data_IF_157012844299
#
_entry.id   IF_157012844299
#
_cell.length_a   1.000
_cell.length_b   1.000
_cell.length_c   1.000
_cell.angle_alpha   90.00
_cell.angle_beta   90.00
_cell.angle_gamma   90.00
#
_symmetry.space_group_name_H-M   'P 1'
#
loop_
_entity.id
_entity.type
_entity.pdbx_description
1 polymer ?
#
# COMPACT_ATOMS: atom_id res chain seq x y z
N UNK A 1 -52.53 30.39 4.94
CA UNK A 1 -53.82 30.95 5.64
C UNK A 1 -54.55 29.40 5.96
N UNK A 2 -54.79 29.11 6.81
CA UNK A 2 -55.78 27.92 7.49
C UNK A 2 -57.06 28.34 7.14
N UNK A 3 -58.23 27.66 6.91
CA UNK A 3 -58.52 26.37 8.20
C UNK A 3 -58.97 25.60 8.67
N UNK A 4 -58.83 24.49 9.68
CA UNK A 4 -60.07 23.36 9.91
C UNK A 4 -60.42 22.28 9.30
N UNK A 5 -60.73 21.27 10.10
CA UNK A 5 -61.36 20.54 10.90
C UNK A 5 -61.07 19.32 11.79
N UNK A 6 -60.76 19.11 12.71
CA UNK A 6 -61.20 18.43 14.25
C UNK A 6 -62.28 17.50 14.00
N UNK A 7 -62.01 15.94 14.80
CA UNK A 7 -62.65 15.32 15.43
C UNK A 7 -61.58 14.14 16.41
N UNK A 8 -61.43 13.86 17.17
CA UNK A 8 -61.74 13.11 18.45
C UNK A 8 -61.62 11.80 18.10
N UNK A 9 -61.03 10.54 19.11
CA UNK A 9 -61.26 10.41 20.40
C UNK A 9 -62.06 8.92 20.23
N UNK A 10 -61.26 7.84 20.69
CA UNK A 10 -61.90 6.93 21.43
C UNK A 10 -60.61 6.15 21.72
N UNK A 11 -60.36 5.65 22.64
CA UNK A 11 -59.74 4.69 23.75
C UNK A 11 -60.40 3.64 23.78
N UNK A 12 -60.77 1.92 24.38
CA UNK A 12 -60.80 1.22 25.09
C UNK A 12 -59.70 -0.07 25.13
N UNK A 13 -59.08 0.16 26.76
CA UNK A 13 -59.08 -0.26 27.71
C UNK A 13 -58.75 -1.71 27.30
N UNK A 14 -57.87 -2.09 28.46
CA UNK A 14 -57.46 -3.35 28.64
C UNK A 14 -58.34 -4.42 29.38
N UNK A 15 -57.95 -5.41 28.99
CA UNK A 15 -58.18 -6.80 29.94
C UNK A 15 -57.22 -7.84 29.81
N UNK A 16 -56.93 -8.45 30.90
CA UNK A 16 -55.89 -8.98 31.02
C UNK A 16 -57.15 -10.17 31.73
N UNK A 17 -56.65 -11.31 31.13
CA UNK A 17 -56.40 -13.52 32.33
C UNK A 17 -56.96 -14.19 31.05
N UNK A 18 -56.30 -15.40 31.39
CA UNK A 18 -56.43 -16.53 30.96
C UNK A 18 -55.24 -17.21 30.22
N UNK A 19 -54.46 -18.30 31.45
CA UNK A 19 -53.14 -19.14 30.84
C UNK A 19 -53.77 -20.30 30.34
N UNK A 20 -52.78 -21.06 29.41
CA UNK A 20 -52.36 -22.47 28.79
C UNK A 20 -50.82 -22.47 28.22
N UNK A 21 -50.36 -23.14 28.55
CA UNK A 21 -49.03 -23.78 28.37
C UNK A 21 -48.14 -24.37 27.28
N UNK A 22 -46.66 -24.16 27.55
CA UNK A 22 -46.29 -24.43 26.30
C UNK A 22 -46.15 -24.57 25.12
N UNK A 23 -44.95 -24.10 24.26
CA UNK A 23 -43.72 -25.10 24.10
C UNK A 23 -42.64 -23.94 23.12
N UNK A 24 -41.57 -23.51 23.60
CA UNK A 24 -40.75 -23.22 22.84
C UNK A 24 -40.44 -22.59 21.09
N UNK A 25 -40.09 -21.71 20.47
CA UNK A 25 -38.75 -21.44 20.09
C UNK A 25 -39.11 -19.88 19.90
N UNK A 26 -38.34 -19.13 20.66
CA UNK A 26 -38.24 -17.73 20.47
C UNK A 26 -36.74 -17.53 20.10
N UNK A 27 -36.70 -17.17 18.38
CA UNK A 27 -36.01 -16.39 18.06
C UNK A 27 -36.01 -15.10 18.54
N UNK A 28 -34.66 -14.38 19.49
CA UNK A 28 -34.50 -13.33 19.88
C UNK A 28 -33.71 -12.23 18.40
N UNK A 29 -34.96 -11.90 18.12
CA UNK A 29 -35.07 -10.41 17.42
C UNK A 29 -34.53 -9.92 18.21
N UNK A 30 -33.05 -9.37 18.48
CA UNK A 30 -32.04 -8.26 19.08
C UNK A 30 -32.14 -7.05 18.35
N UNK A 31 -33.39 -5.95 18.43
CA UNK A 31 -33.19 -4.82 17.70
C UNK A 31 -31.87 -4.46 18.29
N UNK A 32 -30.72 -3.94 17.88
CA UNK A 32 -29.69 -3.16 18.29
C UNK A 32 -29.79 -1.91 18.41
N UNK A 33 -29.66 -1.28 19.65
CA UNK A 33 -29.60 0.12 20.03
C UNK A 33 -28.24 0.52 19.18
N UNK A 34 -28.39 2.12 18.64
CA UNK A 34 -27.54 2.94 17.93
C UNK A 34 -26.22 2.97 18.71
N UNK A 35 -26.33 2.88 19.69
CA UNK A 35 -25.49 3.17 20.47
C UNK A 35 -23.75 2.61 20.73
N UNK A 36 -24.15 1.29 21.35
CA UNK A 36 -22.90 0.22 21.58
C UNK A 36 -21.57 0.05 20.85
N UNK A 37 -21.20 0.48 19.50
CA UNK A 37 -20.18 -0.22 18.90
C UNK A 37 -19.10 0.67 18.74
N UNK A 38 -18.78 1.90 19.48
CA UNK A 38 -18.12 2.42 19.76
C UNK A 38 -17.53 2.83 21.13
N UNK A 39 -16.37 2.56 21.76
CA UNK A 39 -15.59 2.48 22.58
C UNK A 39 -14.55 3.68 22.49
N UNK A 40 -14.60 4.51 23.75
CA UNK A 40 -13.19 5.76 23.87
C UNK A 40 -12.46 4.75 24.39
N UNK A 41 -11.28 5.16 23.57
CA UNK A 41 -9.97 4.57 24.06
C UNK A 41 -9.73 4.76 25.48
N UNK A 42 -9.27 3.70 26.08
CA UNK A 42 -9.08 4.15 27.55
C UNK A 42 -7.32 4.10 27.34
N UNK A 43 -7.65 5.46 27.37
CA UNK A 43 -5.76 6.79 27.57
C UNK A 43 -6.13 7.70 27.14
N UNK A 44 -6.08 8.49 28.28
CA UNK A 44 -6.07 10.03 28.08
C UNK A 44 -7.53 10.71 26.97
N UNK A 45 -8.17 11.39 28.46
CA UNK A 45 -9.75 11.86 27.73
C UNK A 45 -9.57 12.81 27.02
N UNK A 46 -8.59 13.18 25.76
CA UNK A 46 -7.82 14.54 25.41
C UNK A 46 -8.35 14.32 23.76
N UNK A 47 -8.87 13.11 23.28
CA UNK A 47 -9.06 13.02 21.70
C UNK A 47 -10.65 11.54 22.30
N UNK A 48 -11.42 12.49 22.22
CA UNK A 48 -12.57 11.41 21.94
C UNK A 48 -12.78 11.44 20.67
N UNK A 49 -11.70 10.31 19.95
CA UNK A 49 -12.15 9.55 18.73
C UNK A 49 -12.68 7.91 18.77
N UNK A 50 -13.69 7.84 18.90
CA UNK A 50 -14.73 6.44 18.64
C UNK A 50 -14.02 5.44 18.27
N UNK A 51 -12.97 4.52 18.80
CA UNK A 51 -13.25 4.08 18.45
C UNK A 51 -13.53 2.58 18.11
N UNK A 52 -13.57 1.74 17.43
CA UNK A 52 -14.89 0.54 17.08
C UNK A 52 -14.28 -0.07 17.78
N UNK A 53 -15.21 -0.82 18.84
CA UNK A 53 -15.15 -2.24 19.13
C UNK A 53 -14.82 -3.23 18.34
N UNK A 54 -13.76 -3.89 19.04
CA UNK A 54 -13.41 -4.70 18.17
C UNK A 54 -14.25 -6.19 18.10
N UNK A 55 -14.86 -6.39 19.15
CA UNK A 55 -15.85 -7.42 19.23
C UNK A 55 -17.20 -6.95 18.74
N UNK A 56 -17.51 -5.63 18.67
CA UNK A 56 -18.67 -5.24 17.45
C UNK A 56 -18.36 -5.41 16.04
N UNK A 57 -16.95 -4.58 16.12
CA UNK A 57 -16.31 -5.39 14.49
C UNK A 57 -16.47 -6.39 14.05
N UNK A 58 -16.00 -7.31 14.93
CA UNK A 58 -16.76 -9.00 14.26
C UNK A 58 -17.65 -9.14 14.09
N UNK A 59 -18.47 -8.46 15.05
CA UNK A 59 -19.74 -9.13 14.95
C UNK A 59 -20.40 -8.74 13.98
N UNK A 60 -19.87 -7.95 13.34
CA UNK A 60 -20.39 -6.96 12.20
C UNK A 60 -20.21 -7.58 11.02
N UNK A 61 -19.11 -8.08 10.98
CA UNK A 61 -18.41 -8.40 9.85
C UNK A 61 -18.71 -10.03 9.73
N UNK A 62 -19.48 -10.84 10.66
CA UNK A 62 -19.39 -12.17 10.47
C UNK A 62 -21.18 -12.04 10.20
N UNK A 63 -22.13 -11.05 10.73
CA UNK A 63 -23.69 -10.43 10.08
C UNK A 63 -23.78 -10.03 9.27
N UNK A 64 -23.33 -8.95 8.92
CA UNK A 64 -23.27 -8.05 7.33
C UNK A 64 -23.88 -9.13 6.29
N UNK A 65 -24.72 -8.45 5.33
CA UNK A 65 -24.98 -8.72 3.84
C UNK A 65 -23.84 -8.44 2.92
N UNK A 66 -23.35 -7.13 2.91
CA UNK A 66 -22.56 -6.78 2.93
C UNK A 66 -20.72 -7.53 2.87
N UNK A 67 -19.86 -8.17 2.03
CA UNK A 67 -18.89 -8.75 2.35
C UNK A 67 -17.49 -8.01 1.74
N UNK A 68 -16.89 -7.19 2.10
CA UNK A 68 -15.32 -6.81 1.95
C UNK A 68 -14.77 -7.06 1.48
N UNK A 69 -14.72 -8.36 1.81
CA UNK A 69 -13.51 -9.71 1.45
C UNK A 69 -13.84 -9.65 0.14
N UNK A 70 -14.97 -9.79 -0.78
CA UNK A 70 -15.82 -10.12 -1.90
C UNK A 70 -15.62 -8.95 -2.85
N UNK A 71 -15.04 -7.75 -2.42
CA UNK A 71 -15.26 -6.57 -3.27
C UNK A 71 -14.42 -6.90 -4.54
N UNK A 72 -14.63 -6.53 -5.54
CA UNK A 72 -14.16 -6.79 -6.86
C UNK A 72 -12.30 -5.98 -6.63
N UNK A 73 -12.27 -5.24 -6.08
CA UNK A 73 -10.89 -4.62 -6.04
C UNK A 73 -9.52 -5.81 -5.02
N UNK A 74 -10.53 -6.31 -3.89
CA UNK A 74 -10.23 -7.37 -3.22
C UNK A 74 -9.64 -8.46 -3.84
N UNK A 75 -10.67 -9.26 -4.54
CA UNK A 75 -10.61 -10.39 -5.19
C UNK A 75 -9.86 -9.65 -6.58
N UNK A 76 -9.14 -8.78 -7.20
CA UNK A 76 -7.93 -8.56 -7.90
C UNK A 76 -7.05 -8.53 -7.19
N UNK A 77 -6.91 -8.24 -6.14
CA UNK A 77 -5.33 -8.51 -4.97
C UNK A 77 -5.45 -9.86 -4.06
N UNK A 78 -6.17 -10.35 -4.23
CA UNK A 78 -5.25 -11.75 -4.28
C UNK A 78 -5.61 -12.73 -5.08
N UNK A 79 -6.14 -12.53 -6.53
CA UNK A 79 -5.42 -13.08 -7.49
C UNK A 79 -4.11 -12.05 -7.97
N UNK A 80 -3.41 -10.96 -7.74
CA UNK A 80 -2.18 -10.58 -7.46
C UNK A 80 -1.32 -11.07 -6.79
N UNK A 81 -1.86 -11.62 -5.29
CA UNK A 81 -1.50 -12.44 -4.29
C UNK A 81 -0.71 -13.40 -4.75
N UNK A 82 -1.57 -14.48 -5.36
CA UNK A 82 -1.45 -15.99 -6.42
C UNK A 82 -0.49 -15.71 -7.37
N UNK A 83 -0.67 -14.69 -8.20
CA UNK A 83 0.43 -14.71 -8.98
C UNK A 83 1.76 -14.50 -8.64
N UNK A 84 1.54 -12.93 -7.60
CA UNK A 84 3.05 -12.77 -6.74
C UNK A 84 3.78 -14.30 -6.17
N UNK A 85 3.22 -14.90 -5.99
CA UNK A 85 3.23 -16.23 -5.09
C UNK A 85 4.13 -17.31 -5.81
N UNK A 86 3.42 -17.43 -7.11
CA UNK A 86 3.48 -18.22 -7.99
C UNK A 86 4.70 -17.60 -9.27
N UNK A 87 5.04 -16.31 -9.22
CA UNK A 87 6.46 -15.86 -9.75
C UNK A 87 7.56 -16.02 -8.58
N UNK A 88 7.38 -16.30 -7.27
CA UNK A 88 8.14 -15.94 -6.71
C UNK A 88 8.86 -17.84 -6.62
N UNK A 89 7.99 -18.64 -6.97
CA UNK A 89 8.22 -20.16 -6.42
C UNK A 89 9.07 -19.99 -7.82
N UNK A 90 8.57 -19.70 -8.94
CA UNK A 90 10.03 -19.89 -10.50
C UNK A 90 10.87 -19.13 -10.47
N UNK A 91 11.26 -18.69 -9.85
CA UNK A 91 12.44 -17.19 -9.82
C UNK A 91 13.37 -18.14 -9.35
N UNK A 92 14.33 -19.16 -8.59
CA UNK A 92 15.06 -19.96 -8.80
C UNK A 92 15.81 -20.17 -10.41
N UNK A 93 14.41 -20.78 -10.94
CA UNK A 93 14.64 -21.84 -12.05
C UNK A 93 14.11 -21.29 -14.00
N UNK A 94 12.97 -20.50 -13.55
CA UNK A 94 12.65 -20.10 -14.94
C UNK A 94 12.60 -18.56 -15.11
N UNK A 95 14.14 -17.46 -15.06
CA UNK A 95 14.03 -15.98 -14.75
C UNK A 95 12.90 -15.26 -15.68
N UNK A 96 12.77 -16.02 -16.90
CA UNK A 96 11.75 -14.82 -17.85
C UNK A 96 10.48 -15.16 -17.84
N UNK A 97 10.11 -16.67 -17.25
CA UNK A 97 8.96 -16.63 -17.21
C UNK A 97 8.32 -16.22 -15.65
N UNK A 98 9.26 -16.09 -14.45
CA UNK A 98 9.31 -15.31 -13.38
C UNK A 98 8.87 -13.85 -13.74
N UNK A 99 9.83 -13.12 -14.12
CA UNK A 99 9.63 -11.76 -14.73
C UNK A 99 7.88 -11.35 -15.07
N UNK A 100 7.72 -12.20 -16.43
CA UNK A 100 6.44 -12.09 -16.76
C UNK A 100 4.83 -12.09 -15.76
N UNK A 101 5.31 -13.22 -15.15
CA UNK A 101 4.40 -13.35 -14.03
C UNK A 101 4.34 -12.27 -12.73
N UNK A 102 5.24 -11.63 -13.07
CA UNK A 102 6.06 -10.70 -12.11
C UNK A 102 5.26 -9.54 -11.98
N UNK A 103 5.41 -8.99 -13.52
CA UNK A 103 4.99 -7.98 -14.16
C UNK A 103 3.33 -7.98 -14.14
N UNK A 104 2.84 -9.36 -14.31
CA UNK A 104 1.06 -9.61 -14.69
C UNK A 104 0.77 -8.68 -13.03
N UNK A 105 1.47 -9.31 -11.78
CA UNK A 105 1.41 -9.17 -10.69
C UNK A 105 1.23 -7.68 -10.45
N UNK A 106 2.07 -6.84 -10.57
CA UNK A 106 2.48 -5.66 -10.75
C UNK A 106 1.21 -4.40 -11.62
N UNK A 107 0.97 -4.93 -12.55
CA UNK A 107 -0.21 -4.47 -13.18
C UNK A 107 -1.97 -4.60 -12.66
N UNK A 108 -1.61 -5.88 -11.99
CA UNK A 108 -3.12 -5.62 -11.14
C UNK A 108 -3.42 -4.89 -10.14
N UNK A 109 -2.25 -4.78 -9.41
CA UNK A 109 -1.67 -3.18 -8.43
C UNK A 109 -2.54 -2.28 -8.78
N UNK A 110 -2.54 -1.23 -10.54
CA UNK A 110 -2.94 -0.52 -10.24
C UNK A 110 -4.43 -0.83 -10.92
N UNK A 111 -5.18 -2.40 -10.97
CA UNK A 111 -6.26 -2.48 -11.84
C UNK A 111 -7.04 -2.60 -10.42
N UNK A 112 -6.61 -3.00 -9.06
CA UNK A 112 -7.29 -3.00 -8.37
C UNK A 112 -7.60 -1.64 -7.73
N UNK A 113 -6.68 -0.56 -7.31
CA UNK A 113 -7.04 0.24 -7.21
C UNK A 113 -7.84 1.15 -8.06
N UNK A 114 -8.12 0.98 -9.49
CA UNK A 114 -8.78 1.15 -10.38
C UNK A 114 -10.04 1.19 -9.91
N UNK A 115 -10.23 -0.07 -9.55
CA UNK A 115 -11.63 -1.00 -9.50
C UNK A 115 -12.18 0.11 -8.05
N UNK A 116 -11.02 -0.11 -7.36
CA UNK A 116 -11.74 0.40 -5.71
C UNK A 116 -12.27 1.98 -6.18
N UNK A 117 -11.54 2.52 -6.52
CA UNK A 117 -12.09 4.29 -6.98
C UNK A 117 -13.29 4.22 -7.89
N UNK A 118 -13.44 3.55 -8.96
CA UNK A 118 -14.30 3.27 -10.14
C UNK A 118 -15.65 3.11 -9.14
N UNK A 119 -15.67 2.21 -8.62
CA UNK A 119 -16.97 1.41 -7.76
C UNK A 119 -17.44 1.58 -6.40
N UNK A 120 -16.49 2.68 -5.78
CA UNK A 120 -16.54 3.21 -4.73
C UNK A 120 -16.56 2.15 -3.35
N UNK A 121 -15.72 1.62 -3.73
CA UNK A 121 -15.19 0.15 -2.89
C UNK A 121 -13.92 -0.04 -2.25
N UNK A 122 -13.87 1.16 -1.87
CA UNK A 122 -12.35 2.03 -1.18
C UNK A 122 -12.57 1.24 0.32
N UNK A 123 -11.71 0.55 0.91
CA UNK A 123 -11.89 -0.16 1.84
C UNK A 123 -10.63 -0.08 2.46
N UNK A 124 -10.08 0.16 4.39
CA UNK A 124 -9.14 -0.35 5.28
C UNK A 124 -8.60 -1.40 5.10
N UNK A 125 -9.51 -2.68 4.83
CA UNK A 125 -8.73 -4.25 4.78
C UNK A 125 -7.87 -3.84 3.37
N UNK A 126 -8.57 -3.33 1.92
CA UNK A 126 -8.23 -3.77 0.80
C UNK A 126 -6.73 -2.98 0.49
N UNK A 127 -6.86 -1.26 1.37
CA UNK A 127 -5.59 -0.75 1.02
C UNK A 127 -4.29 -1.52 2.34
N UNK A 128 -4.59 -2.24 3.24
CA UNK A 128 -3.41 -2.73 3.92
C UNK A 128 -3.07 -4.49 3.43
N UNK A 129 -4.16 -4.90 2.21
CA UNK A 129 -3.78 -5.74 1.82
C UNK A 129 -2.56 -5.58 0.41
N UNK A 130 -3.39 -4.61 -0.15
CA UNK A 130 -2.19 -3.73 -1.41
C UNK A 130 -0.69 -3.73 -0.73
N UNK A 131 -0.59 -2.97 -0.04
CA UNK A 131 0.69 -2.12 0.83
C UNK A 131 1.14 -3.57 1.32
N UNK A 132 0.49 -4.58 1.88
CA UNK A 132 1.44 -5.86 2.56
C UNK A 132 1.53 -6.71 1.35
N UNK A 133 0.99 -6.91 -0.19
CA UNK A 133 1.29 -7.44 -1.22
C UNK A 133 2.64 -7.29 -1.79
N UNK A 134 2.46 -5.76 -1.85
CA UNK A 134 3.44 -4.99 -2.62
C UNK A 134 5.06 -5.46 -1.95
N UNK A 135 4.94 -4.98 -0.40
CA UNK A 135 6.34 -5.71 0.69
C UNK A 135 6.97 -6.73 0.43
N UNK A 136 5.78 -7.73 0.49
CA UNK A 136 6.07 -8.98 0.66
C UNK A 136 6.64 -9.58 -1.11
N UNK A 137 6.64 -9.29 -1.77
CA UNK A 137 6.93 -8.86 -3.36
C UNK A 137 8.27 -8.56 -3.30
N UNK A 138 8.50 -7.33 -3.27
CA UNK A 138 9.27 -6.38 -3.37
C UNK A 138 10.99 -7.02 -2.42
N UNK A 139 10.88 -7.51 -0.99
CA UNK A 139 10.94 -8.60 -0.53
C UNK A 139 11.87 -9.92 -0.49
N UNK A 140 10.91 -9.98 -0.94
CA UNK A 140 11.13 -12.05 -1.86
C UNK A 140 12.20 -11.65 -2.49
N UNK A 141 11.93 -10.89 -3.70
CA UNK A 141 12.87 -10.19 -4.45
C UNK A 141 14.30 -10.09 -4.17
N UNK A 142 14.06 -8.87 -3.46
CA UNK A 142 15.38 -8.66 -2.78
C UNK A 142 16.54 -9.82 -1.73
N UNK A 143 15.21 -10.46 -1.34
CA UNK A 143 15.91 -11.64 0.01
C UNK A 143 16.75 -12.60 -1.11
N UNK A 144 16.46 -13.00 -2.63
CA UNK A 144 17.10 -14.11 -3.60
C UNK A 144 18.25 -12.77 -4.43
N UNK A 145 17.84 -11.98 -4.54
CA UNK A 145 18.97 -10.78 -5.04
C UNK A 145 19.88 -11.13 -3.66
N UNK A 146 20.26 -10.80 -2.46
CA UNK A 146 20.90 -10.73 -1.39
C UNK A 146 21.49 -11.97 -1.18
N UNK A 147 20.72 -13.58 -1.65
CA UNK A 147 21.47 -14.89 -1.13
C UNK A 147 22.61 -14.76 -2.77
N UNK A 148 22.19 -13.98 -3.84
CA UNK A 148 23.04 -14.48 -5.26
C UNK A 148 24.12 -13.41 -5.31
N UNK A 149 24.00 -12.15 -4.78
CA UNK A 149 25.24 -10.90 -4.74
C UNK A 149 25.86 -10.79 -3.21
N UNK A 150 26.34 -11.88 -2.89
CA UNK A 150 26.83 -12.30 -1.74
C UNK A 150 27.82 -10.76 -1.41
N UNK A 151 28.58 -10.36 -1.94
CA UNK A 151 29.16 -8.93 -2.07
C UNK A 151 28.49 -7.86 -1.26
N UNK A 152 26.98 -8.03 -1.94
CA UNK A 152 26.28 -6.79 -1.75
C UNK A 152 25.24 -6.88 -0.78
N UNK A 153 25.15 -8.31 -0.08
CA UNK A 153 23.88 -8.89 0.88
C UNK A 153 23.73 -7.94 1.80
N UNK A 154 24.71 -7.21 2.40
CA UNK A 154 24.61 -6.21 3.41
C UNK A 154 23.31 -4.73 3.28
N UNK A 155 23.98 -4.52 2.00
CA UNK A 155 22.99 -3.02 1.26
C UNK A 155 21.75 -3.87 0.99
N UNK A 156 21.64 -4.90 0.46
CA UNK A 156 20.40 -5.72 -0.08
C UNK A 156 19.55 -5.65 1.10
N UNK A 157 20.15 -6.04 2.41
CA UNK A 157 19.23 -6.45 3.63
C UNK A 157 18.99 -5.00 4.03
N UNK A 158 20.04 -4.03 4.39
CA UNK A 158 19.47 -2.72 4.37
C UNK A 158 18.37 -2.36 3.58
N UNK A 159 18.13 -2.19 2.78
CA UNK A 159 16.70 -1.71 1.79
C UNK A 159 15.77 -2.81 2.28
N UNK A 160 15.87 -3.98 2.83
CA UNK A 160 14.34 -4.52 2.89
C UNK A 160 14.16 -3.71 4.33
N UNK A 161 15.49 -3.49 5.24
CA UNK A 161 14.91 -3.46 6.67
C UNK A 161 14.02 -2.07 6.19
N UNK A 162 14.71 -1.00 5.41
CA UNK A 162 14.58 0.56 5.03
C UNK A 162 12.96 0.54 4.54
N UNK A 163 12.80 -0.04 3.59
CA UNK A 163 11.36 -0.39 3.22
C UNK A 163 10.26 -0.55 3.60
N UNK A 164 10.40 -1.82 4.55
CA UNK A 164 9.62 -2.29 5.63
C UNK A 164 9.02 -1.85 6.84
N UNK A 165 10.53 -1.02 7.57
CA UNK A 165 10.06 -0.15 8.20
C UNK A 165 9.88 1.72 8.30
N UNK A 166 10.13 2.24 6.97
CA UNK A 166 9.73 3.10 6.52
C UNK A 166 7.94 3.49 5.99
N UNK A 167 7.59 2.29 5.81
CA UNK A 167 5.90 2.03 5.55
C UNK A 167 5.27 1.72 6.39
N UNK A 168 5.72 0.87 7.01
CA UNK A 168 5.31 -0.12 8.37
C UNK A 168 4.51 2.02 9.61
N UNK A 169 5.87 2.08 9.76
CA UNK A 169 5.82 3.33 10.58
C UNK A 169 4.94 4.71 10.12
N UNK A 170 4.96 5.00 8.88
CA UNK A 170 4.03 5.31 8.03
C UNK A 170 2.61 5.47 8.13
N UNK A 171 2.45 3.71 7.82
CA UNK A 171 0.64 3.51 7.69
C UNK A 171 0.34 3.29 9.38
N UNK A 172 1.40 3.33 9.90
CA UNK A 172 1.06 3.22 11.71
C UNK A 172 1.08 5.13 11.78
N UNK A 173 1.45 5.90 11.53
CA UNK A 173 0.92 7.38 12.14
C UNK A 173 -0.15 8.01 11.11
N UNK A 174 -0.03 7.41 9.85
CA UNK A 174 -1.23 7.48 9.00
C UNK A 174 -2.63 7.31 10.02
N UNK A 175 -3.12 6.10 10.54
CA UNK A 175 -4.13 5.72 11.00
C UNK A 175 -3.88 6.13 12.28
N UNK A 176 -3.71 7.03 13.07
CA UNK A 176 -3.24 7.06 14.43
C UNK A 176 -3.86 8.84 13.95
N UNK A 177 -3.16 9.58 13.11
CA UNK A 177 -3.70 10.81 13.13
C UNK A 177 -5.06 11.37 12.23
N UNK A 178 -5.58 9.44 11.48
CA UNK A 178 -7.43 9.64 11.13
C UNK A 178 -6.88 10.21 9.73
N UNK A 179 -6.00 10.06 9.17
CA UNK A 179 -5.39 9.88 7.60
C UNK A 179 -6.55 8.77 6.78
N UNK A 180 -7.57 9.20 5.72
CA UNK A 180 -7.68 8.52 5.03
C UNK A 180 -7.06 7.55 4.06
N UNK A 181 -5.74 7.48 4.05
CA UNK A 181 -5.08 6.56 3.30
C UNK A 181 -3.27 7.07 4.07
N UNK A 182 -2.75 5.88 4.19
CA UNK A 182 -1.11 6.03 3.83
C UNK A 182 -0.54 6.35 2.85
N UNK A 183 -1.21 7.17 1.68
CA UNK A 183 -0.62 7.72 0.61
C UNK A 183 -1.00 9.23 0.63
N UNK A 184 -1.86 9.78 1.72
CA UNK A 184 -2.46 11.12 1.87
C UNK A 184 -1.39 11.90 2.71
N UNK A 185 -0.53 12.25 2.01
CA UNK A 185 0.46 13.78 3.41
C UNK A 185 0.02 15.50 3.00
N UNK A 186 -0.46 15.83 3.62
CA UNK A 186 -0.58 17.29 3.62
C UNK A 186 0.77 17.97 3.11
N UNK A 187 0.60 19.41 2.49
CA UNK A 187 1.79 19.96 2.52
C UNK A 187 2.52 20.63 3.26
N UNK A 188 2.18 20.68 4.49
CA UNK A 188 3.02 20.98 5.83
C UNK A 188 3.88 20.16 6.52
N UNK A 189 3.95 19.01 5.95
CA UNK A 189 4.74 18.19 6.66
C UNK A 189 5.96 17.84 5.80
N UNK A 190 6.07 17.82 4.61
CA UNK A 190 7.29 17.91 3.76
C UNK A 190 7.26 17.88 2.90
N UNK A 191 8.07 19.14 2.03
CA UNK A 191 8.12 19.38 0.52
C UNK A 191 8.55 18.11 -0.59
N UNK A 192 9.41 17.44 -0.11
CA UNK A 192 10.09 15.68 -1.07
C UNK A 192 8.80 15.15 -1.35
N UNK A 193 8.27 14.81 0.35
CA UNK A 193 6.83 13.66 0.44
C UNK A 193 5.99 14.51 -0.18
N UNK A 194 5.67 15.80 -0.08
CA UNK A 194 4.23 16.17 -0.98
C UNK A 194 4.64 16.13 -2.45
N UNK A 195 5.98 16.41 -3.05
CA UNK A 195 6.34 15.98 -4.33
C UNK A 195 5.94 14.94 -4.92
N UNK A 196 6.17 13.95 -4.00
CA UNK A 196 6.35 12.29 -4.27
C UNK A 196 4.72 11.70 -3.88
N UNK A 197 3.94 11.99 -3.46
CA UNK A 197 2.79 11.94 -3.23
C UNK A 197 1.59 12.70 -3.90
N UNK A 198 1.70 13.72 -4.16
CA UNK A 198 0.83 14.53 -4.67
C UNK A 198 0.40 14.75 -5.85
N UNK A 199 1.37 14.12 -6.98
CA UNK A 199 1.45 13.87 -8.29
C UNK A 199 1.52 11.71 -8.21
N UNK A 200 0.16 11.45 -8.95
CA UNK A 200 -0.42 10.26 -8.62
C UNK A 200 0.72 9.53 -9.90
N UNK A 201 1.48 10.29 -10.98
CA UNK A 201 2.38 9.92 -11.97
C UNK A 201 3.68 10.12 -11.68
N UNK A 202 3.86 10.50 -10.78
CA UNK A 202 5.65 10.83 -10.00
C UNK A 202 5.70 9.57 -9.19
N UNK A 203 4.60 9.31 -8.19
CA UNK A 203 3.97 8.30 -7.32
C UNK A 203 4.82 6.87 -8.28
N UNK A 204 3.65 6.54 -9.34
CA UNK A 204 3.47 5.53 -10.10
C UNK A 204 5.18 5.41 -10.67
N UNK A 205 5.70 6.04 -11.31
CA UNK A 205 6.95 6.70 -12.25
C UNK A 205 8.13 6.21 -11.02
N UNK A 206 7.90 6.49 -10.21
CA UNK A 206 8.88 6.60 -9.24
C UNK A 206 9.58 4.75 -8.67
N UNK A 207 8.01 4.53 -8.38
CA UNK A 207 7.48 2.50 -7.63
C UNK A 207 8.28 1.93 -9.05
N UNK A 208 7.41 2.38 -10.00
CA UNK A 208 7.25 1.43 -11.00
C UNK A 208 9.04 1.77 -11.52
N UNK A 209 9.84 2.67 -11.34
CA UNK A 209 11.28 2.85 -11.92
C UNK A 209 12.32 1.72 -10.85
N UNK A 210 12.11 2.06 -9.43
CA UNK A 210 12.60 0.86 -8.69
C UNK A 210 12.11 0.15 -8.73
N UNK A 211 11.24 -0.52 -9.03
CA UNK A 211 11.05 -2.45 -9.32
C UNK A 211 11.67 -2.67 -10.62
N UNK A 212 11.10 -1.78 -11.37
CA UNK A 212 12.28 -2.08 -13.02
C UNK A 212 13.51 -2.54 -12.11
N UNK A 213 14.23 -1.48 -11.60
CA UNK A 213 15.64 -1.70 -10.94
C UNK A 213 16.10 -2.92 -10.57
N UNK A 214 14.85 -3.66 -9.66
CA UNK A 214 15.48 -4.57 -9.13
C UNK A 214 15.28 -6.02 -9.69
N UNK A 215 14.19 -5.94 -10.73
CA UNK A 215 13.95 -7.10 -11.59
C UNK A 215 15.09 -7.02 -12.66
N UNK A 216 15.48 -5.60 -13.35
CA UNK A 216 16.70 -5.93 -13.98
C UNK A 216 17.82 -6.42 -13.29
N UNK A 217 18.66 -6.06 -11.83
CA UNK A 217 19.36 -6.30 -11.23
C UNK A 217 18.98 -8.04 -10.71
N UNK A 218 17.78 -8.68 -11.08
CA UNK A 218 17.52 -10.52 -10.88
C UNK A 218 17.95 -10.64 -12.26
N UNK A 219 17.69 -9.78 -13.55
CA UNK A 219 17.51 -10.66 -14.73
C UNK A 219 19.00 -10.58 -15.41
N UNK A 220 19.85 -9.58 -14.65
CA UNK A 220 21.10 -9.25 -15.12
C UNK A 220 22.08 -10.92 -14.24
N UNK A 221 21.58 -11.28 -13.22
CA UNK A 221 22.39 -12.35 -12.61
C UNK A 221 22.27 -13.70 -13.60
N UNK A 222 21.08 -13.90 -14.39
CA UNK A 222 21.09 -15.08 -15.49
C UNK A 222 21.51 -14.73 -17.40
N UNK A 223 21.07 -13.56 -17.18
CA UNK A 223 21.24 -12.83 -19.07
C UNK A 223 22.67 -12.83 -18.73
N UNK A 224 23.25 -12.99 -19.74
CA UNK A 224 24.83 -13.08 -19.87
C UNK A 224 24.82 -12.42 -21.36
N UNK A 225 24.12 -12.68 -22.26
CA UNK A 225 24.27 -11.74 -23.76
C UNK A 225 24.22 -10.68 -23.78
N UNK A 226 25.37 -10.33 -24.58
CA UNK A 226 25.42 -8.87 -24.56
C UNK A 226 24.56 -8.61 -25.59
N UNK A 227 24.35 -7.12 -25.60
CA UNK A 227 23.31 -6.20 -26.48
C UNK A 227 23.17 -6.06 -27.82
N UNK A 228 25.14 -6.50 -28.03
CA UNK A 228 25.17 -6.41 -29.42
C UNK A 228 24.70 -7.58 -30.10
N UNK A 229 24.62 -8.97 -29.62
CA UNK A 229 24.12 -9.79 -29.83
C UNK A 229 22.51 -10.16 -30.51
N UNK A 230 21.65 -9.18 -29.96
CA UNK A 230 20.27 -9.14 -29.91
C UNK A 230 20.12 -9.06 -31.49
N UNK A 231 19.10 -9.76 -32.23
CA UNK A 231 18.42 -10.14 -33.38
C UNK A 231 18.24 -8.41 -33.94
N UNK A 232 17.57 -7.56 -32.87
CA UNK A 232 17.02 -6.25 -33.40
C UNK A 232 18.19 -5.00 -33.96
N UNK A 233 19.32 -5.22 -33.52
CA UNK A 233 20.42 -4.62 -33.02
C UNK A 233 21.28 -5.00 -34.44
N UNK A 234 21.20 -6.46 -34.68
CA UNK A 234 22.16 -6.67 -36.42
C UNK A 234 21.07 -6.19 -37.45
N UNK A 235 19.85 -6.43 -36.89
CA UNK A 235 18.90 -6.05 -38.08
C UNK A 235 18.86 -4.15 -38.51
N UNK A 236 19.03 -3.52 -37.15
CA UNK A 236 18.95 -1.71 -37.36
C UNK A 236 20.34 -1.57 -37.70
N UNK A 237 21.57 -2.45 -37.40
CA UNK A 237 22.75 -2.25 -37.84
C UNK A 237 22.75 -2.26 -39.43
N UNK A 238 21.92 -2.86 -40.28
CA UNK A 238 21.54 -3.08 -41.40
C UNK A 238 21.00 -2.26 -42.36
N UNK A 239 20.18 -1.75 -41.74
CA UNK A 239 18.77 -0.66 -41.95
C UNK A 239 19.65 0.72 -42.17
N UNK A 240 20.13 0.84 -40.76
CA UNK A 240 20.85 2.61 -40.58
C UNK A 240 22.03 2.20 -41.18
N UNK A 241 23.06 3.17 -42.01
CA UNK A 241 24.84 2.90 -42.10
C UNK A 241 25.33 3.60 -41.01
N UNK A 242 24.80 2.54 -39.76
CA UNK A 242 25.55 3.12 -38.61
C UNK A 242 26.98 3.11 -38.38
N UNK A 243 27.41 2.29 -39.35
CA UNK A 243 29.26 1.89 -39.51
C UNK A 243 29.46 2.95 -40.45
N UNK A 244 28.84 3.75 -41.09
CA UNK A 244 29.56 4.99 -41.90
C UNK A 244 29.72 6.22 -40.98
N UNK A 245 28.33 6.32 -40.37
CA UNK A 245 28.54 7.35 -39.14
C UNK A 245 29.53 7.36 -38.11
N UNK A 246 29.95 6.45 -37.55
CA UNK A 246 30.53 5.22 -36.82
C UNK A 246 32.31 6.16 -37.36
N UNK A 247 32.46 6.16 -38.34
CA UNK A 247 33.98 6.54 -38.84
C UNK A 247 34.07 7.94 -38.77
N UNK A 248 33.45 8.76 -38.15
CA UNK A 248 33.50 10.26 -37.81
C UNK A 248 33.05 10.09 -36.35
N UNK A 249 33.01 9.74 -35.63
CA UNK A 249 32.57 9.64 -34.22
C UNK A 249 34.04 10.01 -33.32
N UNK A 250 33.86 10.75 -32.67
CA UNK A 250 35.32 11.16 -31.77
C UNK A 250 35.25 9.71 -30.85
N UNK A 251 36.40 9.48 -30.93
CA UNK A 251 36.86 8.15 -29.80
C UNK A 251 36.63 8.18 -28.41
N UNK A 252 35.88 9.24 -28.09
CA UNK A 252 35.31 8.65 -26.37
C UNK A 252 33.94 7.92 -26.80
N UNK A 253 33.06 8.47 -28.14
CA UNK A 253 31.72 7.93 -28.47
C UNK A 253 32.03 6.11 -28.69
N UNK A 254 32.85 6.43 -29.69
CA UNK A 254 32.94 4.76 -29.41
C UNK A 254 33.50 3.73 -28.81
N UNK A 255 34.59 4.35 -27.82
CA UNK A 255 34.36 3.62 -26.51
C UNK A 255 33.39 3.59 -25.91
N UNK A 256 32.82 4.85 -26.07
CA UNK A 256 31.12 4.55 -25.22
C UNK A 256 30.15 3.57 -25.78
N UNK A 257 29.71 3.54 -26.71
CA UNK A 257 29.22 2.46 -27.82
C UNK A 257 30.04 0.76 -27.39
N UNK A 258 31.14 1.28 -27.75
CA UNK A 258 31.36 -0.42 -27.22
C UNK A 258 31.56 -0.83 -26.19
N UNK A 259 31.43 -0.29 -25.07
CA UNK A 259 31.33 -0.40 -23.80
C UNK A 259 29.83 -0.61 -23.42
N UNK A 260 28.83 -0.10 -23.88
CA UNK A 260 27.30 -0.14 -24.38
C UNK A 260 27.22 -1.65 -24.60
N UNK A 261 28.12 -1.78 -25.87
CA UNK A 261 27.55 -3.55 -26.68
C UNK A 261 28.29 -4.34 -25.97
N UNK A 262 28.87 -4.36 -25.24
CA UNK A 262 28.84 -5.45 -24.27
C UNK A 262 28.26 -5.82 -22.77
N UNK A 263 27.19 -4.78 -22.47
CA UNK A 263 26.34 -5.01 -21.63
C UNK A 263 25.25 -5.46 -22.02
N UNK A 264 24.45 -6.28 -20.87
CA UNK A 264 23.20 -6.59 -21.40
C UNK A 264 21.94 -6.07 -21.04
N UNK A 265 20.82 -6.06 -22.17
CA UNK A 265 19.72 -4.94 -21.97
C UNK A 265 19.28 -5.16 -20.41
N UNK A 266 19.42 -6.26 -19.42
CA UNK A 266 19.19 -5.97 -18.06
C UNK A 266 19.99 -4.98 -17.43
N UNK A 267 21.18 -5.01 -17.77
CA UNK A 267 22.31 -4.23 -16.92
C UNK A 267 22.02 -2.96 -17.52
N UNK A 268 21.76 -2.31 -18.93
CA UNK A 268 21.33 -1.34 -19.39
C UNK A 268 20.36 -0.57 -18.44
N UNK A 269 19.30 -1.43 -18.70
CA UNK A 269 17.95 -0.93 -17.98
C UNK A 269 18.42 -0.48 -16.28
N UNK A 270 19.11 -1.44 -15.84
CA UNK A 270 19.10 -1.07 -14.26
C UNK A 270 19.88 -0.22 -13.72
N UNK A 271 21.31 0.33 -14.84
CA UNK A 271 21.82 1.74 -14.75
C UNK A 271 21.01 2.89 -14.62
N UNK A 272 19.92 3.11 -15.86
CA UNK A 272 18.81 4.35 -16.03
C UNK A 272 18.22 3.65 -15.28
N UNK A 273 18.04 2.84 -14.34
CA UNK A 273 16.53 3.25 -13.55
C UNK A 273 17.43 3.42 -12.13
N UNK A 274 18.53 2.93 -11.77
CA UNK A 274 19.55 2.77 -10.45
C UNK A 274 19.19 4.34 -10.04
N UNK A 275 19.36 5.68 -10.34
CA UNK A 275 19.33 6.61 -9.91
C UNK A 275 18.31 7.33 -9.38
N UNK A 276 16.53 6.69 -10.13
CA UNK A 276 15.68 6.80 -9.63
C UNK A 276 14.90 5.84 -8.27
N UNK A 277 15.90 4.44 -8.52
CA UNK A 277 15.87 3.97 -7.16
C UNK A 277 16.23 4.33 -6.16
N UNK A 278 17.79 4.82 -6.24
CA UNK A 278 18.39 5.43 -5.24
C UNK A 278 17.57 7.36 -4.30
N UNK A 279 16.58 7.40 -4.85
CA UNK A 279 16.07 8.40 -5.02
C UNK A 279 14.79 7.60 -4.69
N UNK A 280 14.45 7.09 -4.66
CA UNK A 280 13.35 6.10 -3.70
C UNK A 280 13.89 5.66 -2.20
N UNK A 281 14.99 5.28 -2.40
CA UNK A 281 15.89 5.16 -1.05
C UNK A 281 15.45 6.36 0.06
N UNK A 282 16.04 7.59 -0.11
CA UNK A 282 15.64 8.72 -0.04
C UNK A 282 14.95 8.98 0.46
N UNK A 283 13.59 9.24 -0.29
CA UNK A 283 12.35 9.14 -0.22
C UNK A 283 11.87 8.37 1.51
N UNK A 284 12.67 6.83 1.26
CA UNK A 284 12.03 6.13 2.33
C UNK A 284 12.64 6.80 3.64
N UNK A 285 13.79 6.87 3.87
CA UNK A 285 14.11 7.29 5.03
C UNK A 285 13.72 8.54 5.21
N UNK A 286 13.39 9.78 4.58
CA UNK A 286 12.48 10.99 4.69
C UNK A 286 11.52 10.41 5.46
N UNK A 287 10.51 9.49 4.79
CA UNK A 287 9.20 8.99 4.70
C UNK A 287 9.26 8.46 6.49
N UNK A 288 10.32 7.78 6.78
CA UNK A 288 10.40 6.67 8.07
C UNK A 288 10.39 8.37 9.53
N UNK A 289 11.57 9.26 8.95
CA UNK A 289 12.08 10.21 10.12
C UNK A 289 10.77 10.67 9.90
N UNK A 290 9.80 11.53 8.87
CA UNK A 290 8.83 12.19 9.09
C UNK A 290 7.47 11.70 10.11
N UNK A 291 7.45 10.85 9.78
CA UNK A 291 6.39 9.50 10.24
C UNK A 291 6.77 9.41 11.89
N UNK A 292 7.53 9.09 12.04
CA UNK A 292 8.55 9.08 13.27
C UNK A 292 8.17 9.94 14.14
N UNK A 293 8.58 11.53 13.72
CA UNK A 293 8.45 12.57 14.51
C UNK A 293 7.35 13.11 14.34
N UNK A 294 5.80 12.80 13.54
CA UNK A 294 4.45 12.73 13.67
C UNK A 294 4.27 11.90 14.90
N UNK A 295 4.10 10.71 15.04
CA UNK A 295 4.16 9.98 16.25
C UNK A 295 4.72 10.64 17.84
N UNK A 296 5.45 10.98 17.70
CA UNK A 296 6.26 11.94 18.64
C UNK A 296 5.28 12.98 19.10
N UNK A 297 5.02 13.90 18.05
CA UNK A 297 4.20 15.03 18.16
C UNK A 297 2.74 14.30 18.97
N UNK A 298 1.96 13.38 18.38
CA UNK A 298 0.72 12.94 18.61
C UNK A 298 1.41 12.50 20.44
N UNK A 299 2.21 11.88 20.83
CA UNK A 299 2.49 11.21 22.19
C UNK A 299 2.60 12.82 22.96
N UNK A 300 3.50 13.73 22.69
CA UNK A 300 3.62 15.29 22.98
C UNK A 300 2.18 16.21 23.27
N UNK A 301 1.16 15.60 22.57
CA UNK A 301 0.16 16.43 22.70
C UNK A 301 -1.25 15.34 23.63
N UNK A 302 -0.65 13.87 23.46
CA UNK A 302 -1.64 13.24 24.87
C UNK A 302 -0.85 13.67 25.44
N UNK A 303 0.54 13.89 26.22
CA UNK A 303 0.99 14.27 27.45
C UNK A 303 0.11 15.64 27.84
N UNK A 304 0.52 16.62 26.94
CA UNK A 304 -0.01 17.82 27.04
C UNK A 304 -1.68 18.51 27.59
N UNK A 305 -2.31 16.99 27.24
CA UNK A 305 -3.84 17.15 27.64
C UNK A 305 -4.22 16.01 28.86
N UNK A 306 -3.28 15.53 29.11
CA UNK A 306 -3.12 14.70 30.29
C UNK A 306 -2.97 15.43 31.65
N UNK A 307 -1.61 16.31 31.23
CA UNK A 307 -1.05 17.28 32.52
C UNK A 307 -2.39 19.19 32.72
N UNK A 308 -3.24 18.88 31.66
CA UNK A 308 -4.10 20.58 31.22
C UNK A 308 -5.27 19.46 32.15
N UNK A 309 -5.69 18.30 32.02
CA UNK A 309 -6.66 17.44 32.48
C UNK A 309 -6.78 17.43 34.13
N UNK A 310 -5.35 16.95 34.68
CA UNK A 310 -5.22 16.82 36.20
C UNK A 310 -4.91 18.52 36.43
N UNK A 311 -4.42 19.50 35.93
CA UNK A 311 -4.48 21.14 36.65
C UNK A 311 -6.08 21.27 36.19
N UNK A 312 -7.03 20.87 35.58
CA UNK A 312 -8.06 21.52 35.99
C UNK A 312 -8.62 20.36 37.31
N UNK A 313 -8.61 19.24 37.28
CA UNK A 313 -9.06 18.41 38.60
C UNK A 313 -8.61 19.01 40.34
N UNK A 314 -7.19 19.27 39.51
CA UNK A 314 -6.91 20.53 41.16
C UNK A 314 -7.48 21.91 41.48
N UNK A 315 -8.04 22.34 40.33
CA UNK A 315 -8.22 23.93 40.79
C UNK A 315 -9.91 23.45 40.82
N UNK A 316 -10.64 22.71 41.10
CA UNK A 316 -11.97 21.73 41.10
C UNK A 316 -12.16 21.39 42.49
N UNK A 317 -10.99 21.20 43.15
CA UNK A 317 -10.94 20.68 44.30
C UNK A 317 -10.81 22.08 45.40
#
# INVERSE_FOLDING_TARGET
MAPTTRSKQSTPERQNAGSSSSTSTAVKSQTLDGEKGLRVREGSRARQEDVVDPNYALGLANRSHENVYLFVPNVIGYIRVVTAAASLYIMPTHPKVCTFIYFISCILDVFDGMAARKLGQESKFGAVLDMVTDRCATACLLCFLSATYTNHSLLIMFLITLDFSSHYIHMYSSLVTGSSSHKAVTSDVSRILWYYYHNRNVLFTVCFANEVCFVCAYLAFYEKTPIHSSVLIKYLSHLLPVRQILYHTPAPLDYLLETLGNVTWAQLVFWLTAPVCALKQVINVVQFWKASKILVGVDLAERQAAREAAARAARGR
#
